data_IF_077112696826
#
_entry.id   IF_077112696826
#
_cell.length_a   1.000
_cell.length_b   1.000
_cell.length_c   1.000
_cell.angle_alpha   90.00
_cell.angle_beta   90.00
_cell.angle_gamma   90.00
#
_symmetry.space_group_name_H-M   'P 1'
#
loop_
_entity.id
_entity.type
_entity.pdbx_description
1 polymer ?
#
# COMPACT_ATOMS: atom_id res chain seq x y z
N UNK A 1 -68.56 54.65 -19.31
CA UNK A 1 -69.06 53.90 -18.75
C UNK A 1 -67.81 52.50 -18.66
N UNK A 2 -67.15 52.90 -17.67
CA UNK A 2 -65.22 52.26 -17.17
C UNK A 2 -65.68 50.87 -17.08
N UNK A 3 -64.91 49.72 -17.48
CA UNK A 3 -64.85 48.15 -17.26
C UNK A 3 -63.43 48.18 -16.33
N UNK A 4 -63.37 47.65 -15.46
CA UNK A 4 -61.89 47.40 -14.77
C UNK A 4 -61.70 46.29 -14.66
N UNK A 5 -60.25 45.95 -15.72
CA UNK A 5 -60.09 44.73 -15.79
C UNK A 5 -58.77 44.35 -14.26
N UNK A 6 -59.22 42.79 -14.20
CA UNK A 6 -58.99 41.92 -12.98
C UNK A 6 -57.51 41.52 -13.25
N UNK A 7 -56.29 42.08 -12.58
CA UNK A 7 -55.39 41.30 -13.36
C UNK A 7 -54.87 40.30 -12.03
N UNK A 8 -54.66 39.11 -12.48
CA UNK A 8 -54.69 37.91 -11.82
C UNK A 8 -53.11 37.81 -11.51
N UNK A 9 -52.33 37.92 -10.89
CA UNK A 9 -50.48 37.37 -10.46
C UNK A 9 -50.64 36.19 -10.27
N UNK A 10 -50.41 35.32 -10.97
CA UNK A 10 -50.38 34.24 -10.68
C UNK A 10 -48.56 34.06 -10.14
N UNK A 11 -48.39 34.11 -9.16
CA UNK A 11 -46.98 33.78 -8.23
C UNK A 11 -46.25 31.89 -8.39
N UNK A 12 -45.40 31.95 -9.14
CA UNK A 12 -44.62 30.89 -9.32
C UNK A 12 -43.79 30.68 -8.20
N UNK A 13 -43.96 29.89 -7.23
CA UNK A 13 -43.12 29.41 -6.27
C UNK A 13 -41.91 28.67 -7.41
N UNK A 14 -40.92 29.00 -7.45
CA UNK A 14 -39.75 28.14 -7.74
C UNK A 14 -39.39 27.44 -5.94
N UNK A 15 -39.90 26.21 -6.29
CA UNK A 15 -38.90 25.12 -4.85
C UNK A 15 -37.23 24.90 -5.89
N UNK A 16 -35.94 25.75 -5.29
CA UNK A 16 -34.72 25.08 -5.59
C UNK A 16 -34.67 24.05 -4.53
N UNK A 17 -35.33 22.57 -4.95
CA UNK A 17 -34.41 21.42 -4.32
C UNK A 17 -32.68 21.43 -4.54
N UNK A 18 -32.33 22.09 -3.38
CA UNK A 18 -31.03 21.42 -3.41
C UNK A 18 -30.88 20.43 -2.89
N UNK A 19 -30.34 19.35 -3.91
CA UNK A 19 -30.40 18.56 -4.46
C UNK A 19 -29.07 18.31 -3.93
N UNK A 20 -28.45 17.99 -3.21
CA UNK A 20 -26.88 17.46 -2.36
C UNK A 20 -26.64 16.01 -3.19
N UNK A 21 -26.43 16.54 -4.71
CA UNK A 21 -25.74 15.75 -5.45
C UNK A 21 -24.15 15.08 -4.87
N UNK A 22 -24.63 14.43 -4.13
CA UNK A 22 -23.26 13.46 -3.76
C UNK A 22 -22.47 12.83 -5.09
N UNK A 23 -21.51 13.56 -5.45
CA UNK A 23 -20.86 13.09 -6.59
C UNK A 23 -20.60 11.36 -6.41
N UNK A 24 -20.83 10.88 -7.24
CA UNK A 24 -20.74 9.12 -6.92
C UNK A 24 -19.21 9.76 -8.09
N UNK A 25 -17.88 9.18 -7.41
CA UNK A 25 -16.90 9.40 -8.37
C UNK A 25 -16.84 8.50 -9.50
N UNK A 26 -17.29 8.75 -10.32
CA UNK A 26 -17.54 8.35 -11.89
C UNK A 26 -16.33 7.63 -12.04
N UNK A 27 -16.37 6.38 -13.00
CA UNK A 27 -15.58 5.25 -13.76
C UNK A 27 -14.13 5.76 -14.36
N UNK A 28 -13.56 5.59 -13.93
CA UNK A 28 -11.60 5.67 -14.67
C UNK A 28 -11.39 5.24 -15.50
N UNK A 29 -12.45 4.40 -16.60
CA UNK A 29 -12.09 3.53 -17.71
C UNK A 29 -11.53 2.04 -17.51
N UNK A 30 -11.05 1.94 -16.24
CA UNK A 30 -9.90 1.14 -16.20
C UNK A 30 -10.43 -0.52 -16.18
N UNK A 31 -11.63 -0.49 -15.91
CA UNK A 31 -12.70 -1.90 -16.58
C UNK A 31 -12.22 -2.09 -18.26
N UNK A 32 -12.46 -1.61 -19.09
CA UNK A 32 -12.61 -1.05 -20.46
C UNK A 32 -10.89 -1.48 -21.01
N UNK A 33 -9.85 -1.68 -20.29
CA UNK A 33 -8.38 -1.53 -20.60
C UNK A 33 -7.90 -3.13 -20.65
N UNK A 34 -6.81 -3.64 -21.62
CA UNK A 34 -6.12 -4.25 -21.22
C UNK A 34 -5.88 -4.55 -19.84
N UNK A 35 -5.00 -6.42 -19.34
CA UNK A 35 -4.76 -5.85 -17.90
C UNK A 35 -3.71 -5.72 -17.93
N UNK A 36 -2.51 -5.42 -18.81
CA UNK A 36 -1.12 -4.81 -18.86
C UNK A 36 -1.51 -3.46 -18.97
N UNK A 37 -2.59 -3.05 -19.52
CA UNK A 37 -2.60 -1.57 -19.36
C UNK A 37 -3.25 -1.35 -17.92
N UNK A 38 -4.39 -1.99 -17.18
CA UNK A 38 -4.44 -1.18 -15.64
C UNK A 38 -3.50 -1.73 -14.68
N UNK A 39 -2.34 -2.59 -15.32
CA UNK A 39 -1.18 -3.00 -14.01
C UNK A 39 -0.37 -1.57 -14.24
N UNK A 40 -0.05 -1.34 -15.58
CA UNK A 40 1.14 0.01 -15.60
C UNK A 40 0.51 1.31 -14.98
N UNK A 41 -1.26 1.38 -15.45
CA UNK A 41 -1.90 2.19 -14.70
C UNK A 41 -1.57 2.29 -13.24
N UNK A 42 -2.03 1.70 -12.41
CA UNK A 42 -1.42 0.93 -11.01
C UNK A 42 -0.11 1.34 -10.61
N UNK A 43 0.41 1.11 -11.67
CA UNK A 43 1.97 1.32 -10.88
C UNK A 43 2.29 2.49 -11.26
N UNK A 44 2.00 3.21 -12.45
CA UNK A 44 2.02 5.02 -12.61
C UNK A 44 1.45 5.65 -11.19
N UNK A 45 0.07 5.40 -11.09
CA UNK A 45 -0.26 5.79 -9.61
C UNK A 45 0.19 5.48 -8.54
N UNK A 46 0.86 4.25 -8.11
CA UNK A 46 1.31 4.44 -6.98
C UNK A 46 2.81 4.86 -7.37
N UNK A 47 3.96 4.58 -8.07
CA UNK A 47 5.18 5.55 -8.27
C UNK A 47 4.69 7.21 -8.03
N UNK A 48 3.62 7.70 -8.21
CA UNK A 48 3.27 9.11 -8.28
C UNK A 48 2.80 9.26 -7.04
N UNK A 49 2.85 8.33 -5.75
CA UNK A 49 2.09 8.79 -4.48
C UNK A 49 2.61 9.31 -3.88
N UNK A 50 2.64 10.22 -2.86
CA UNK A 50 3.34 10.57 -1.99
C UNK A 50 3.19 9.55 -0.74
N UNK A 51 2.73 8.64 -0.62
CA UNK A 51 2.65 7.78 0.64
C UNK A 51 1.76 6.67 0.37
N UNK A 52 1.54 5.90 1.02
CA UNK A 52 0.88 4.65 1.24
C UNK A 52 1.32 3.88 3.00
N UNK A 53 -0.09 3.06 3.33
CA UNK A 53 -0.10 1.97 4.38
C UNK A 53 -0.23 1.21 3.37
N UNK A 54 0.47 0.27 3.83
CA UNK A 54 0.73 -1.19 3.10
C UNK A 54 0.21 -2.35 4.31
N UNK A 55 -0.27 -3.39 4.44
CA UNK A 55 -0.69 -4.16 5.41
C UNK A 55 -1.55 -5.24 5.30
N UNK A 56 -1.18 -6.02 6.14
CA UNK A 56 -1.79 -7.88 5.82
C UNK A 56 -0.79 -9.09 5.85
N UNK A 57 -1.13 -10.21 5.47
CA UNK A 57 -0.84 -10.80 5.12
C UNK A 57 -0.22 -12.11 4.22
N UNK A 58 0.69 -12.42 3.66
CA UNK A 58 1.03 -13.90 2.96
C UNK A 58 2.02 -14.81 3.16
N UNK A 59 1.47 -15.87 2.68
CA UNK A 59 2.09 -17.10 2.78
C UNK A 59 3.17 -16.92 1.19
N UNK A 60 4.53 -17.26 1.41
CA UNK A 60 5.16 -17.21 0.33
C UNK A 60 6.02 -18.55 0.06
N UNK A 61 6.28 -19.29 -0.50
CA UNK A 61 6.90 -20.58 -0.65
C UNK A 61 6.81 -21.25 1.10
N UNK A 62 5.34 -21.13 1.33
CA UNK A 62 5.21 -21.82 2.94
C UNK A 62 5.73 -21.04 3.58
N UNK A 63 6.24 -19.84 3.42
CA UNK A 63 6.55 -19.01 4.46
C UNK A 63 5.95 -17.56 4.97
N UNK A 64 5.28 -17.65 6.16
CA UNK A 64 4.04 -16.26 6.24
C UNK A 64 5.22 -15.17 6.47
N UNK A 65 4.44 -14.08 5.82
CA UNK A 65 4.87 -12.82 5.89
C UNK A 65 4.05 -12.32 6.29
N UNK A 66 3.70 -10.73 7.52
CA UNK A 66 3.17 -9.73 7.69
C UNK A 66 3.80 -9.08 7.48
N UNK A 67 2.71 -7.76 7.32
CA UNK A 67 3.60 -6.41 6.93
C UNK A 67 2.91 -5.48 7.27
N UNK A 68 2.83 -4.18 8.75
CA UNK A 68 2.04 -3.23 8.34
C UNK A 68 3.45 -1.98 8.23
N UNK A 69 3.40 -1.49 7.40
CA UNK A 69 4.24 0.07 7.12
C UNK A 69 3.27 0.79 6.40
N UNK A 70 3.41 1.87 6.83
CA UNK A 70 3.14 3.31 6.33
C UNK A 70 4.68 3.79 5.27
N UNK A 71 4.48 4.06 4.50
CA UNK A 71 5.57 4.55 3.12
C UNK A 71 4.98 5.37 2.63
N UNK A 72 6.40 6.11 2.45
CA UNK A 72 6.32 7.48 1.46
C UNK A 72 7.87 7.83 0.73
N UNK A 73 8.43 8.50 0.25
CA UNK A 73 9.29 8.39 -1.07
C UNK A 73 10.26 8.68 -0.18
N UNK A 74 10.39 9.39 1.14
CA UNK A 74 11.88 9.10 1.68
C UNK A 74 11.67 8.76 3.42
N UNK A 75 10.58 7.98 3.18
CA UNK A 75 10.44 7.98 4.96
C UNK A 75 9.31 6.69 5.03
N UNK A 76 9.66 6.20 6.03
CA UNK A 76 8.70 4.87 6.41
C UNK A 76 8.94 4.34 7.56
N UNK A 77 7.51 3.63 8.25
CA UNK A 77 7.38 3.40 9.47
C UNK A 77 6.36 2.44 9.85
N UNK A 78 6.82 1.36 10.95
CA UNK A 78 5.76 0.12 10.80
C UNK A 78 6.74 -1.20 11.40
N UNK A 79 5.93 -2.05 11.02
CA UNK A 79 6.63 -3.75 11.54
C UNK A 79 6.44 -4.61 10.25
N UNK A 80 7.15 -5.23 10.64
CA UNK A 80 7.23 -6.69 9.59
C UNK A 80 7.58 -7.81 10.37
N UNK A 81 7.24 -9.08 10.05
CA UNK A 81 7.41 -10.69 10.60
C UNK A 81 7.58 -11.33 9.27
N UNK A 82 8.43 -13.16 9.31
CA UNK A 82 8.37 -13.62 8.61
C UNK A 82 8.39 -15.15 9.50
N UNK A 83 8.31 -15.88 9.08
CA UNK A 83 7.59 -17.02 10.46
C UNK A 83 7.46 -16.73 11.76
N UNK A 84 7.39 -15.49 12.26
CA UNK A 84 7.05 -15.22 13.77
C UNK A 84 8.42 -14.32 14.07
N UNK A 85 8.96 -14.57 13.28
CA UNK A 85 10.49 -13.37 13.57
C UNK A 85 9.89 -11.75 13.33
N UNK A 86 9.58 -11.15 14.57
CA UNK A 86 8.99 -9.60 13.71
C UNK A 86 10.26 -8.39 14.23
N UNK A 87 9.91 -7.82 13.40
CA UNK A 87 10.75 -6.24 13.71
C UNK A 87 10.35 -5.45 13.08
N UNK A 88 10.57 -4.00 13.90
CA UNK A 88 10.28 -2.48 13.80
C UNK A 88 10.95 -2.09 12.74
N UNK A 89 10.30 -1.20 11.62
CA UNK A 89 11.09 -0.48 10.57
C UNK A 89 10.75 0.84 10.79
N UNK A 90 12.19 1.75 10.77
CA UNK A 90 12.19 2.91 10.39
C UNK A 90 12.68 3.16 9.62
N UNK A 91 12.74 4.43 8.98
CA UNK A 91 13.51 5.20 7.58
C UNK A 91 13.60 6.34 7.71
N UNK A 92 14.74 6.91 7.75
CA UNK A 92 14.99 8.82 7.85
C UNK A 92 15.73 9.49 5.97
N UNK A 93 15.49 9.69 5.70
CA UNK A 93 16.16 9.82 3.94
C UNK A 93 17.05 8.19 3.77
N UNK A 94 17.82 8.41 3.85
CA UNK A 94 18.80 7.32 2.99
C UNK A 94 19.43 6.42 4.74
N UNK A 95 18.81 6.60 5.92
CA UNK A 95 19.02 5.46 6.76
C UNK A 95 17.68 4.97 7.09
N UNK A 96 17.64 3.50 7.15
CA UNK A 96 17.06 2.32 7.74
C UNK A 96 17.79 2.34 9.57
N UNK A 97 16.68 2.16 10.40
CA UNK A 97 16.51 1.62 11.80
C UNK A 97 15.56 0.52 11.89
N UNK A 98 15.78 -0.77 12.37
CA UNK A 98 15.46 -1.52 12.53
C UNK A 98 15.42 -2.11 14.27
N UNK A 99 14.61 -2.70 14.69
CA UNK A 99 14.15 -3.30 15.93
C UNK A 99 14.01 -4.27 16.07
N UNK A 100 14.77 -5.78 16.45
CA UNK A 100 14.32 -6.94 16.28
C UNK A 100 13.60 -7.41 17.37
N UNK A 101 12.82 -8.64 17.54
CA UNK A 101 12.78 -9.58 18.47
C UNK A 101 13.63 -10.13 19.10
N UNK A 102 13.45 -10.05 20.43
CA UNK A 102 14.50 -11.18 20.69
C UNK A 102 15.03 -12.34 19.86
N UNK A 103 14.17 -13.31 19.39
CA UNK A 103 13.51 -14.14 18.85
C UNK A 103 14.32 -13.50 17.62
N UNK A 104 13.77 -13.04 16.76
CA UNK A 104 14.80 -12.27 15.50
C UNK A 104 15.98 -12.50 15.99
N UNK A 105 16.81 -11.75 16.84
CA UNK A 105 18.05 -11.87 17.14
C UNK A 105 18.67 -12.79 17.58
N UNK A 106 18.21 -14.08 18.32
CA UNK A 106 18.03 -15.31 18.19
C UNK A 106 18.77 -16.22 17.34
N UNK A 107 17.44 -16.07 16.43
CA UNK A 107 17.90 -16.49 14.90
C UNK A 107 18.96 -16.67 14.14
N UNK A 108 19.10 -15.29 13.89
CA UNK A 108 20.14 -14.36 13.09
C UNK A 108 21.44 -14.05 13.26
N UNK A 109 21.57 -14.20 14.79
CA UNK A 109 23.08 -13.22 15.10
C UNK A 109 22.85 -14.50 16.56
N UNK A 110 22.65 -15.15 17.18
CA UNK A 110 22.81 -16.04 18.40
C UNK A 110 22.44 -15.19 19.48
N UNK A 111 21.92 -16.05 20.95
CA UNK A 111 21.13 -15.72 22.04
C UNK A 111 22.16 -14.28 22.72
N UNK A 112 23.46 -14.63 22.63
CA UNK A 112 24.11 -13.83 23.22
C UNK A 112 24.30 -12.29 22.69
N UNK A 113 24.10 -11.92 21.76
CA UNK A 113 23.79 -11.02 20.68
C UNK A 113 22.31 -10.23 21.03
N UNK A 114 21.57 -11.65 21.07
CA UNK A 114 20.14 -11.11 20.92
C UNK A 114 20.19 -10.55 22.66
N UNK A 115 20.66 -10.76 23.44
CA UNK A 115 20.60 -9.88 25.09
C UNK A 115 21.19 -8.54 25.24
N UNK A 116 22.67 -8.50 24.32
CA UNK A 116 22.98 -7.16 23.61
C UNK A 116 21.87 -6.50 23.01
N UNK A 117 21.33 -6.93 22.02
CA UNK A 117 20.58 -6.03 21.26
C UNK A 117 18.87 -5.34 21.78
N UNK A 118 18.71 -6.09 22.68
CA UNK A 118 17.56 -6.42 23.52
C UNK A 118 16.84 -4.79 23.29
N UNK A 119 15.79 -4.45 23.08
CA UNK A 119 15.13 -3.55 22.83
C UNK A 119 16.04 -2.03 22.15
N UNK A 120 17.11 -1.87 21.52
CA UNK A 120 18.16 -1.53 20.82
C UNK A 120 17.79 -1.25 19.26
N UNK A 121 17.44 0.06 18.80
CA UNK A 121 17.64 0.27 17.41
C UNK A 121 18.75 -0.01 16.45
N UNK A 122 18.86 -0.47 16.12
CA UNK A 122 19.94 -0.61 14.54
C UNK A 122 20.19 0.30 13.25
N UNK A 123 20.78 1.06 13.08
CA UNK A 123 20.78 1.81 12.15
C UNK A 123 21.69 1.74 10.52
N UNK A 124 21.64 1.57 9.98
CA UNK A 124 21.94 1.21 8.52
C UNK A 124 21.94 2.20 7.03
N UNK A 125 22.60 2.19 6.52
CA UNK A 125 22.42 2.43 5.57
C UNK A 125 21.27 2.09 4.78
N UNK A 126 20.59 3.08 3.70
CA UNK A 126 19.73 2.58 2.95
C UNK A 126 20.38 1.78 1.22
N UNK A 127 21.46 2.19 0.94
CA UNK A 127 22.27 1.44 0.14
C UNK A 127 23.11 0.78 0.41
N UNK A 128 23.01 -0.70 -0.05
CA UNK A 128 24.43 -1.82 0.17
C UNK A 128 24.68 -2.66 1.72
N UNK A 129 25.03 -3.27 1.48
CA UNK A 129 25.72 -3.66 3.24
C UNK A 129 24.45 -4.86 3.03
N UNK A 130 24.82 -5.58 4.49
CA UNK A 130 23.58 -6.95 4.94
C UNK A 130 22.13 -6.74 4.61
N UNK A 131 21.94 -5.22 4.94
CA UNK A 131 20.36 -4.65 5.33
C UNK A 131 20.36 -4.20 3.84
N UNK A 132 20.54 -3.48 3.42
CA UNK A 132 20.88 -3.40 1.52
C UNK A 132 18.75 -3.87 1.03
N UNK A 133 18.68 -5.12 1.53
CA UNK A 133 17.38 -5.80 0.77
C UNK A 133 16.19 -5.45 1.95
N UNK A 134 16.45 -4.52 2.96
CA UNK A 134 15.77 -4.26 4.13
C UNK A 134 14.50 -2.81 3.42
N UNK A 135 15.81 -1.75 3.17
CA UNK A 135 15.80 -0.86 2.58
C UNK A 135 14.71 -1.15 1.03
N UNK A 136 14.87 -1.91 0.32
CA UNK A 136 14.10 -1.78 -0.72
C UNK A 136 12.07 -2.58 -0.05
N UNK A 137 12.43 -2.29 1.09
CA UNK A 137 10.78 -3.21 2.02
C UNK A 137 10.12 -1.91 1.67
N UNK A 138 11.34 -0.78 2.21
CA UNK A 138 10.83 1.20 2.16
C UNK A 138 9.99 1.06 1.77
N UNK A 139 10.59 0.97 -0.05
CA UNK A 139 10.09 1.94 -1.33
C UNK A 139 8.80 1.56 -1.55
N UNK A 140 7.58 2.28 -1.46
CA UNK A 140 6.34 1.64 -2.76
C UNK A 140 6.61 1.40 -3.66
N UNK A 141 7.71 2.34 -4.49
CA UNK A 141 7.72 2.15 -5.42
C UNK A 141 8.43 0.89 -6.23
N UNK A 142 9.55 0.44 -5.45
CA UNK A 142 10.36 -1.09 -5.68
C UNK A 142 9.33 -2.36 -4.82
N UNK A 143 8.23 -2.01 -3.83
CA UNK A 143 7.59 -2.89 -3.67
C UNK A 143 6.79 -3.11 -4.49
N UNK A 144 5.88 -1.96 -5.12
CA UNK A 144 4.81 -2.15 -6.32
C UNK A 144 5.96 -2.81 -7.28
N UNK A 145 7.13 -2.28 -7.62
CA UNK A 145 7.82 -2.66 -9.20
C UNK A 145 8.44 -4.17 -9.32
N UNK A 146 8.44 -5.06 -7.91
CA UNK A 146 8.48 -6.30 -8.17
C UNK A 146 7.56 -6.85 -8.08
N UNK A 147 6.85 -6.39 -7.77
CA UNK A 147 4.70 -7.17 -7.96
C UNK A 147 4.35 -7.28 -9.56
N UNK A 148 4.98 -5.98 -9.91
CA UNK A 148 4.39 -6.08 -11.23
C UNK A 148 5.42 -6.14 -12.32
N UNK A 149 7.04 -6.79 -11.77
CA UNK A 149 7.39 -7.48 -12.70
C UNK A 149 7.28 -8.92 -13.05
N UNK A 150 6.88 -9.38 -11.86
CA UNK A 150 6.59 -11.02 -11.61
C UNK A 150 5.20 -11.63 -11.44
N UNK A 151 5.21 -11.50 -13.24
CA UNK A 151 3.59 -12.15 -12.97
C UNK A 151 3.83 -13.14 -14.31
N UNK A 152 2.81 -13.57 -14.54
CA UNK A 152 2.15 -14.57 -15.85
C UNK A 152 1.56 -13.73 -16.98
N UNK A 153 0.87 -14.45 -17.41
CA UNK A 153 -0.13 -13.80 -18.23
C UNK A 153 -1.47 -13.34 -17.87
N UNK A 154 -1.88 -11.93 -17.58
CA UNK A 154 -2.80 -11.43 -17.26
C UNK A 154 -4.28 -11.38 -17.90
N UNK A 155 -4.74 -11.66 -16.99
CA UNK A 155 -6.57 -11.31 -17.61
C UNK A 155 -7.26 -9.82 -16.69
N UNK A 156 -8.13 -8.90 -17.49
CA UNK A 156 -8.66 -8.21 -16.85
C UNK A 156 -10.23 -8.95 -16.55
N UNK A 157 -10.58 -9.05 -15.44
CA UNK A 157 -12.20 -9.75 -15.19
C UNK A 157 -13.01 -8.77 -14.70
N UNK A 158 -12.97 -7.22 -15.06
CA UNK A 158 -14.14 -6.24 -15.40
C UNK A 158 -14.10 -6.13 -13.38
N UNK A 159 -14.90 -5.08 -13.19
CA UNK A 159 -15.43 -4.66 -12.21
C UNK A 159 -15.92 -5.49 -11.11
N UNK A 160 -15.60 -5.31 -10.12
CA UNK A 160 -15.78 -6.18 -8.64
C UNK A 160 -16.03 -5.51 -7.51
N UNK A 161 -16.52 -5.54 -6.51
CA UNK A 161 -16.30 -4.90 -5.18
C UNK A 161 -15.59 -5.56 -4.26
N UNK A 162 -14.49 -5.17 -3.50
CA UNK A 162 -13.79 -5.53 -2.89
C UNK A 162 -13.78 -5.18 -1.63
N UNK A 163 -13.67 -5.55 -0.52
CA UNK A 163 -14.29 -4.76 1.37
C UNK A 163 -15.09 -3.45 0.82
N UNK A 164 -16.28 -3.71 -0.19
CA UNK A 164 -17.10 -1.72 -0.13
C UNK A 164 -16.67 -1.14 -1.10
N UNK A 165 -15.39 -1.29 -1.42
CA UNK A 165 -14.96 -0.03 -2.65
C UNK A 165 -14.78 -0.81 -4.42
N UNK A 166 -15.69 -0.27 -5.34
CA UNK A 166 -15.51 -0.41 -6.31
C UNK A 166 -13.97 -0.63 -7.26
N UNK A 167 -14.14 -1.72 -7.85
CA UNK A 167 -12.46 -2.39 -8.12
C UNK A 167 -12.22 -3.03 -9.21
N UNK A 168 -11.45 -2.72 -10.33
CA UNK A 168 -10.97 -3.84 -11.26
C UNK A 168 -9.82 -4.69 -10.87
N UNK A 169 -10.68 -6.20 -11.04
CA UNK A 169 -9.56 -6.95 -10.98
C UNK A 169 -9.31 -7.58 -12.36
N UNK A 170 -7.35 -7.49 -11.86
CA UNK A 170 -6.78 -8.19 -13.12
C UNK A 170 -5.98 -9.48 -11.88
N UNK A 171 -6.13 -10.25 -13.17
CA UNK A 171 -6.08 -12.19 -12.30
C UNK A 171 -4.37 -12.59 -13.08
N UNK A 172 -3.52 -13.11 -12.57
CA UNK A 172 -3.23 -13.80 -13.49
C UNK A 172 -3.31 -14.99 -13.84
N UNK A 173 -3.20 -15.91 -15.27
CA UNK A 173 -3.69 -17.30 -15.30
C UNK A 173 -3.05 -18.11 -14.95
N UNK A 174 -1.88 -17.88 -14.55
CA UNK A 174 -0.80 -18.68 -14.39
C UNK A 174 -1.08 -19.47 -12.83
N UNK A 175 -1.11 -18.79 -12.07
CA UNK A 175 -1.39 -18.86 -10.55
C UNK A 175 -2.74 -18.54 -9.85
N UNK A 176 -3.51 -17.77 -10.62
CA UNK A 176 -4.81 -17.21 -9.82
C UNK A 176 -4.89 -16.05 -8.88
N UNK A 177 -3.36 -15.47 -8.67
CA UNK A 177 -3.21 -14.35 -8.28
C UNK A 177 -3.83 -13.02 -8.70
N UNK A 178 -4.31 -11.99 -7.60
CA UNK A 178 -5.01 -11.02 -8.06
C UNK A 178 -4.86 -9.87 -7.57
N UNK A 179 -4.65 -8.68 -8.28
CA UNK A 179 -4.58 -7.58 -8.03
C UNK A 179 -5.70 -6.74 -8.52
N UNK A 180 -6.43 -6.18 -7.13
CA UNK A 180 -7.58 -5.22 -7.14
C UNK A 180 -6.85 -3.82 -7.62
N UNK A 181 -7.46 -3.20 -8.01
CA UNK A 181 -7.28 -1.94 -8.36
C UNK A 181 -8.70 -0.92 -8.54
N UNK A 182 -8.32 0.68 -7.86
CA UNK A 182 -9.31 1.25 -7.74
C UNK A 182 -9.72 1.34 -9.27
N UNK A 183 -11.61 1.70 -8.90
CA UNK A 183 -12.53 1.78 -10.31
C UNK A 183 -13.05 3.28 -10.58
N UNK A 184 -12.63 4.10 -9.94
CA UNK A 184 -12.68 5.39 -9.40
C UNK A 184 -11.66 5.92 -9.05
N UNK A 185 -11.55 7.36 -9.62
CA UNK A 185 -10.51 8.31 -9.20
C UNK A 185 -9.50 7.83 -10.01
N UNK A 186 -8.31 7.81 -8.72
CA UNK A 186 -7.01 7.46 -9.56
C UNK A 186 -6.71 6.08 -8.96
N UNK A 187 -6.11 5.31 -10.41
CA UNK A 187 -6.49 3.62 -10.29
C UNK A 187 -4.98 3.08 -9.67
N UNK A 188 -5.18 3.59 -8.34
CA UNK A 188 -4.24 2.82 -6.86
C UNK A 188 -4.84 1.96 -7.13
N UNK A 189 -3.61 0.88 -6.62
CA UNK A 189 -3.54 -0.46 -6.16
C UNK A 189 -4.76 -0.45 -5.12
N UNK A 190 -5.74 -1.45 -4.51
CA UNK A 190 -6.10 -1.43 -3.41
C UNK A 190 -5.60 -2.88 -2.77
N UNK A 191 -5.46 -4.04 -3.04
CA UNK A 191 -5.30 -5.40 -2.87
C UNK A 191 -4.19 -6.11 -3.82
N UNK A 192 -3.29 -7.15 -2.98
CA UNK A 192 -3.30 -8.16 -3.66
C UNK A 192 -3.26 -9.33 -3.19
N UNK A 193 -3.89 -10.18 -3.77
CA UNK A 193 -4.42 -11.49 -3.51
C UNK A 193 -3.69 -13.38 -3.88
N UNK A 194 -3.44 -13.59 -3.57
CA UNK A 194 -2.50 -15.05 -3.47
C UNK A 194 -3.30 -15.70 -4.31
N UNK A 195 -3.26 -16.19 -4.96
CA UNK A 195 -3.85 -17.60 -5.81
C UNK A 195 -3.49 -18.85 -5.83
N UNK A 196 -2.15 -19.05 -5.49
CA UNK A 196 -1.84 -20.53 -5.52
C UNK A 196 -1.65 -21.53 -3.67
N UNK A 197 -1.92 -22.28 -3.52
CA UNK A 197 -1.30 -23.53 -2.88
C UNK A 197 0.10 -23.26 -2.29
N UNK A 198 0.34 -22.53 -0.98
CA UNK A 198 1.46 -22.09 -0.69
C UNK A 198 1.76 -20.28 -0.98
N UNK A 199 0.81 -19.74 -1.42
CA UNK A 199 0.55 -18.11 -2.01
C UNK A 199 -0.49 -17.43 -1.20
N UNK A 200 -0.98 -17.98 -0.56
CA UNK A 200 -2.70 -17.12 0.02
C UNK A 200 -2.39 -16.17 1.12
N UNK A 201 -3.24 -15.69 0.64
CA UNK A 201 -3.68 -14.28 2.40
C UNK A 201 -3.91 -13.38 0.85
N UNK A 202 -3.59 -12.21 2.00
CA UNK A 202 -3.90 -10.34 0.96
C UNK A 202 -3.07 -9.37 1.65
N UNK A 203 -2.70 -8.85 0.83
CA UNK A 203 -1.97 -7.67 1.21
C UNK A 203 -2.91 -6.14 0.61
N UNK A 204 -3.31 -5.30 1.02
CA UNK A 204 -3.92 -4.28 1.22
C UNK A 204 -3.04 -2.93 1.12
N UNK A 205 -3.54 -2.22 0.55
CA UNK A 205 -2.97 -0.72 0.07
C UNK A 205 -3.76 0.05 0.72
N UNK A 206 -3.79 1.31 1.80
CA UNK A 206 -4.68 2.49 1.75
C UNK A 206 -4.22 3.96 1.82
N UNK A 207 -4.80 4.84 2.36
CA UNK A 207 -4.07 5.79 3.10
C UNK A 207 -2.91 6.22 1.79
N UNK A 208 -3.33 6.51 0.85
CA UNK A 208 -2.53 6.86 -0.23
C UNK A 208 -2.94 8.87 -0.24
N UNK A 209 -1.39 9.02 -0.10
CA UNK A 209 -1.17 10.25 -0.25
C UNK A 209 -1.54 11.28 1.04
N UNK A 210 -2.07 10.30 2.11
CA UNK A 210 -2.39 10.91 3.94
C UNK A 210 -0.61 11.43 4.43
N UNK A 211 -0.26 12.57 4.64
CA UNK A 211 0.49 12.74 5.31
C UNK A 211 0.96 12.00 7.07
N UNK A 212 2.18 11.65 7.03
CA UNK A 212 2.81 10.69 8.20
C UNK A 212 3.84 11.60 8.51
N UNK A 213 3.89 11.54 10.40
CA UNK A 213 5.28 11.63 10.85
C UNK A 213 6.51 10.39 11.20
N UNK A 214 7.41 10.71 10.88
CA UNK A 214 8.74 9.69 11.07
C UNK A 214 9.72 10.45 11.98
N UNK A 215 10.57 10.12 12.55
CA UNK A 215 11.36 10.55 13.42
C UNK A 215 12.69 9.44 13.51
N UNK A 216 13.83 9.90 13.35
CA UNK A 216 15.23 9.15 13.60
C UNK A 216 14.80 8.64 15.15
N UNK A 217 14.87 7.13 15.34
CA UNK A 217 14.94 6.53 16.81
C UNK A 217 16.64 6.91 17.66
N UNK A 218 16.09 7.69 18.81
CA UNK A 218 17.23 8.02 19.47
C UNK A 218 18.49 6.85 20.45
N UNK A 219 19.62 6.74 20.21
CA UNK A 219 20.70 5.55 20.74
C UNK A 219 20.19 4.50 19.67
N UNK A 220 20.48 4.94 18.32
CA UNK A 220 20.61 3.66 17.37
C UNK A 220 22.03 3.56 17.07
N UNK A 221 22.45 2.18 17.47
CA UNK A 221 23.75 1.82 17.45
C UNK A 221 23.76 1.55 15.78
N UNK A 222 25.47 1.79 15.02
CA UNK A 222 25.38 1.89 13.90
C UNK A 222 26.40 0.47 13.33
N UNK A 223 25.40 -0.18 13.05
CA UNK A 223 25.99 -1.42 12.03
C UNK A 223 26.86 -1.26 10.86
N UNK A 224 26.81 -0.26 10.35
CA UNK A 224 27.57 -0.15 9.05
C UNK A 224 29.12 -0.25 9.21
N UNK A 225 29.82 -0.41 10.52
CA UNK A 225 31.15 -0.17 10.71
C UNK A 225 31.30 -1.63 11.47
N UNK A 226 30.48 -2.36 11.49
CA UNK A 226 30.58 -3.65 11.99
C UNK A 226 30.33 -4.66 11.41
N UNK A 227 31.00 -4.27 9.91
CA UNK A 227 30.79 -5.93 8.84
C UNK A 227 31.91 -5.26 7.97
N UNK A 228 33.41 -5.12 8.63
CA UNK A 228 34.46 -5.11 7.41
C UNK A 228 34.58 -6.67 7.58
#
# INVERSE_FOLDING_TARGET
MRASGLVVVAAALLVAGCGGHSKSAGSNGEASKSANAVLADAKAAADGASSAHVSGSITSGGTPITIDLTMGKSKAKGSMSTSGLGFDLVRVGDTAYIRGSDDFYKHYAGAAVAQLLHGKWLKTPTAGGRFGSLAALTSLSQLFGKVAANHGKLANDGKKTFNGQQVVEIRDTSDNSKLYVAATGKPYPVAIVGGKKGQSGTIGFDDWNKSFSVSAPKGAIDISKLGG
#
